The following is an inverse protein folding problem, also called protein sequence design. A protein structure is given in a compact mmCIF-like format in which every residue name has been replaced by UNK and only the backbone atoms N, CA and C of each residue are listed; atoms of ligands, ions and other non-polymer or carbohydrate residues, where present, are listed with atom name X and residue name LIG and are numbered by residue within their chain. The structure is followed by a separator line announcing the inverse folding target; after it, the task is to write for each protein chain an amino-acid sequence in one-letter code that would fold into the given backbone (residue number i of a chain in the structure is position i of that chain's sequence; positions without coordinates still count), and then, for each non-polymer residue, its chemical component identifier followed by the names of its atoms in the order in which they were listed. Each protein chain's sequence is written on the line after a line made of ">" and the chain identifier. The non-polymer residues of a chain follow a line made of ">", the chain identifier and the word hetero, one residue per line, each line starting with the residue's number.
data_IF_168775226317
#
_entry.id   IF_168775226317
#
_cell.length_a   1.000
_cell.length_b   1.000
_cell.length_c   1.000
_cell.angle_alpha   90.00
_cell.angle_beta   90.00
_cell.angle_gamma   90.00
#
_symmetry.space_group_name_H-M   'P 1'
#
loop_
_entity.id
_entity.type
_entity.pdbx_description
1 polymer ?
#
# COMPACT_ATOMS: atom_id res chain seq x y z
N UNK A 1 -11.61 11.97 -4.04
CA UNK A 1 -10.24 11.71 -3.86
C UNK A 1 -9.96 10.13 -3.00
N UNK A 2 -9.78 9.35 -3.35
CA UNK A 2 -9.17 7.96 -2.95
C UNK A 2 -7.83 7.90 -2.87
N UNK A 3 -7.49 7.28 -1.80
CA UNK A 3 -5.94 6.86 -1.74
C UNK A 3 -5.25 5.10 -1.58
N UNK A 4 -4.57 4.61 -2.38
CA UNK A 4 -4.60 3.46 -2.57
C UNK A 4 -2.63 3.43 -2.46
N UNK A 5 -2.38 2.44 -0.86
CA UNK A 5 -1.30 2.17 -0.53
C UNK A 5 -1.07 0.70 -0.97
N UNK A 6 0.12 0.48 -1.08
CA UNK A 6 0.71 -0.14 -1.64
C UNK A 6 2.50 -0.66 -0.78
N UNK A 7 2.67 -1.41 -0.17
CA UNK A 7 4.18 -1.89 0.32
C UNK A 7 4.41 -3.52 0.02
N UNK A 8 5.65 -3.50 0.32
CA UNK A 8 5.99 -5.12 -0.48
C UNK A 8 5.93 -5.96 -1.02
N UNK A 9 6.31 -5.49 -2.26
CA UNK A 9 5.46 -6.26 -3.58
C UNK A 9 6.66 -6.69 -4.85
N UNK A 10 8.01 -6.58 -3.98
CA UNK A 10 9.03 -7.10 -4.28
C UNK A 10 10.17 -7.75 -3.91
N UNK A 11 11.27 -8.49 -4.36
CA UNK A 11 12.47 -9.02 -4.57
C UNK A 11 13.54 -8.81 -4.85
N UNK A 12 14.68 -9.56 -4.49
CA UNK A 12 15.81 -8.67 -5.24
C UNK A 12 15.77 -9.29 -6.38
N UNK A 13 16.40 -8.01 -7.38
CA UNK A 13 16.14 -8.42 -8.66
C UNK A 13 15.03 -8.86 -9.47
N UNK A 14 13.78 -8.32 -8.76
CA UNK A 14 12.46 -8.08 -9.09
C UNK A 14 11.89 -6.16 -9.53
N UNK A 15 10.55 -6.45 -10.34
CA UNK A 15 10.57 -4.65 -10.55
C UNK A 15 10.03 -4.56 -8.93
N UNK A 16 10.55 -3.48 -8.77
CA UNK A 16 10.02 -2.49 -7.44
C UNK A 16 8.33 -1.96 -7.26
N UNK A 17 8.45 -1.79 -6.10
CA UNK A 17 6.70 -1.99 -5.70
C UNK A 17 6.38 -0.38 -6.38
N UNK A 18 7.47 0.80 -6.06
CA UNK A 18 7.34 1.95 -7.20
C UNK A 18 6.66 1.91 -8.68
N UNK A 19 7.40 0.71 -9.57
CA UNK A 19 6.87 0.59 -10.60
C UNK A 19 5.66 0.11 -10.88
N UNK A 20 5.37 -1.45 -9.79
CA UNK A 20 3.57 -1.73 -9.76
C UNK A 20 2.79 -0.79 -9.48
N UNK A 21 3.11 0.44 -8.58
CA UNK A 21 1.96 1.42 -8.98
C UNK A 21 1.88 2.19 -9.67
N UNK A 22 2.98 2.18 -10.79
CA UNK A 22 2.85 3.30 -12.16
C UNK A 22 1.77 2.47 -12.95
N UNK A 23 2.30 0.71 -13.19
CA UNK A 23 1.56 -0.18 -14.02
C UNK A 23 -0.32 0.02 -13.44
N UNK A 24 -0.21 -0.53 -12.09
CA UNK A 24 -1.88 -0.28 -11.66
C UNK A 24 -2.34 1.14 -12.00
N UNK A 25 -1.81 2.34 -11.60
CA UNK A 25 -2.85 3.14 -12.01
C UNK A 25 -2.21 3.69 -13.33
N UNK A 26 -1.62 3.33 -14.55
CA UNK A 26 -1.76 3.27 -15.62
C UNK A 26 -3.54 2.35 -16.31
N UNK A 27 -3.39 1.66 -15.36
CA UNK A 27 -4.68 0.56 -16.17
C UNK A 27 -5.82 1.37 -15.74
N UNK A 28 -5.41 1.81 -14.53
CA UNK A 28 -7.19 2.57 -13.90
C UNK A 28 -7.27 4.13 -14.42
N UNK A 29 -6.36 4.59 -15.17
CA UNK A 29 -6.36 5.39 -16.04
C UNK A 29 -7.00 5.43 -17.65
N UNK A 30 -7.92 4.37 -17.75
CA UNK A 30 -8.44 4.20 -18.49
C UNK A 30 -10.38 4.77 -18.05
N UNK A 31 -10.36 4.72 -16.83
CA UNK A 31 -11.62 5.01 -16.42
C UNK A 31 -11.70 6.40 -15.50
N UNK A 32 -10.47 6.45 -14.78
CA UNK A 32 -10.35 7.34 -13.90
C UNK A 32 -9.38 8.74 -14.09
N UNK A 33 -9.02 9.41 -13.43
CA UNK A 33 -8.01 10.39 -13.59
C UNK A 33 -7.44 9.97 -12.53
N UNK A 34 -5.94 10.09 -12.71
CA UNK A 34 -4.79 10.07 -12.00
C UNK A 34 -4.34 10.79 -11.48
N UNK A 35 -4.10 11.81 -10.27
CA UNK A 35 -3.58 12.48 -9.79
C UNK A 35 -1.98 12.62 -9.66
N UNK A 36 -1.75 11.72 -8.72
CA UNK A 36 -0.74 11.01 -8.82
C UNK A 36 -0.13 10.09 -8.10
N UNK A 37 1.03 9.35 -8.45
CA UNK A 37 2.15 8.47 -7.83
C UNK A 37 2.87 8.77 -6.92
N UNK A 38 2.81 8.51 -5.62
CA UNK A 38 4.00 9.25 -4.87
C UNK A 38 4.50 8.16 -3.61
N UNK A 39 5.88 8.58 -3.57
CA UNK A 39 6.55 7.86 -3.17
C UNK A 39 7.14 7.56 -1.66
N UNK A 40 6.55 7.00 -0.31
CA UNK A 40 7.10 7.14 1.22
C UNK A 40 8.07 6.46 1.46
N UNK A 41 9.06 7.39 1.91
CA UNK A 41 10.37 6.62 2.55
C UNK A 41 9.71 6.02 3.93
N UNK A 42 9.69 4.91 4.09
CA UNK A 42 9.62 4.75 5.82
C UNK A 42 10.83 4.59 6.19
N UNK A 43 10.81 3.95 7.74
CA UNK A 43 11.96 4.06 8.63
C UNK A 43 13.22 3.16 8.27
N UNK A 44 14.38 3.30 8.25
CA UNK A 44 16.00 2.70 8.34
C UNK A 44 15.93 2.03 9.14
N UNK A 45 15.77 0.64 9.20
CA UNK A 45 16.02 0.20 11.15
C UNK A 45 16.78 -1.27 10.21
N UNK A 46 17.78 -1.57 10.79
CA UNK A 46 18.53 -2.78 10.48
C UNK A 46 17.38 -3.92 10.77
N UNK A 47 16.54 -3.97 11.98
CA UNK A 47 15.97 -5.16 12.02
C UNK A 47 14.53 -5.28 11.00
N UNK A 48 14.13 -4.45 10.34
CA UNK A 48 13.21 -4.94 9.16
C UNK A 48 13.97 -4.85 7.84
N UNK A 49 13.79 -5.94 7.62
CA UNK A 49 14.81 -6.70 5.82
C UNK A 49 13.54 -5.35 4.72
N UNK A 50 14.74 -5.12 3.82
CA UNK A 50 14.24 -4.37 2.78
C UNK A 50 15.10 -4.79 1.52
N UNK A 51 15.03 -5.50 0.61
CA UNK A 51 15.48 -5.76 -0.97
C UNK A 51 16.69 -4.36 -0.84
N UNK A 52 16.17 -2.89 -1.41
CA UNK A 52 16.79 -1.96 -1.35
C UNK A 52 16.98 -0.85 -0.74
N UNK A 53 15.41 -0.33 -0.21
CA UNK A 53 14.50 1.05 0.58
C UNK A 53 13.46 0.67 1.60
N UNK A 54 13.68 0.82 2.17
CA UNK A 54 11.90 0.36 3.05
C UNK A 54 10.97 1.61 2.64
N UNK A 55 10.44 1.03 1.28
CA UNK A 55 9.27 2.34 0.78
C UNK A 55 8.10 1.91 0.66
N UNK A 56 6.55 2.69 0.56
CA UNK A 56 5.55 2.12 0.47
C UNK A 56 5.54 3.36 -0.74
N UNK A 57 4.42 2.97 -1.20
CA UNK A 57 3.71 3.70 -2.68
C UNK A 57 2.25 3.94 -2.45
N UNK A 58 1.84 5.09 -2.74
CA UNK A 58 0.46 5.47 -2.93
C UNK A 58 0.02 6.05 -4.19
N UNK A 59 -1.00 5.54 -4.57
CA UNK A 59 -2.12 6.31 -6.01
C UNK A 59 -3.13 7.31 -5.59
N UNK A 60 -3.29 8.48 -6.08
CA UNK A 60 -3.98 9.28 -5.72
C UNK A 60 -5.16 9.46 -7.14
N UNK A 61 -6.20 8.60 -6.51
CA UNK A 61 -7.09 9.02 -7.96
C UNK A 61 -8.82 9.55 -7.27
N UNK A 62 -9.01 10.31 -8.16
CA UNK A 62 -10.21 11.55 -8.58
C UNK A 62 -11.18 10.62 -8.52
N UNK A 63 -11.68 9.87 -7.56
CA UNK A 63 -13.06 9.13 -7.68
C UNK A 63 -13.77 9.63 -6.18
N UNK A 64 -15.02 8.74 -6.56
CA UNK A 64 -15.80 9.17 -5.62
C UNK A 64 -15.92 7.56 -4.43
N UNK A 65 -16.25 7.95 -2.81
CA UNK A 65 -15.70 7.00 -2.09
C UNK A 65 -17.03 5.43 -2.34
N UNK A 66 -18.04 5.62 -3.12
CA UNK A 66 -18.75 4.47 -3.75
C UNK A 66 -17.82 3.71 -4.21
N UNK A 67 -16.84 3.87 -5.07
CA UNK A 67 -15.93 3.21 -5.78
C UNK A 67 -15.24 2.10 -5.01
N UNK A 68 -14.50 2.90 -3.78
CA UNK A 68 -13.64 1.86 -3.07
C UNK A 68 -13.48 0.38 -3.09
N UNK A 69 -14.77 -0.72 -3.25
CA UNK A 69 -14.66 -1.83 -3.07
C UNK A 69 -14.69 -2.16 -4.78
N UNK A 70 -14.83 -1.89 -5.47
CA UNK A 70 -14.75 -1.93 -6.76
C UNK A 70 -12.92 -1.63 -7.00
N UNK A 71 -12.58 -0.61 -7.21
CA UNK A 71 -11.22 -0.42 -6.96
C UNK A 71 -10.16 -1.00 -6.26
N UNK A 72 -10.67 -1.59 -5.04
CA UNK A 72 -10.20 -2.85 -4.07
C UNK A 72 -9.89 -4.13 -4.73
N UNK A 73 -11.15 -4.39 -5.53
CA UNK A 73 -11.22 -6.01 -5.92
C UNK A 73 -10.33 -5.83 -7.14
N UNK A 74 -10.51 -4.59 -7.84
CA UNK A 74 -9.59 -4.72 -9.03
C UNK A 74 -8.18 -4.34 -9.12
N UNK A 75 -7.54 -4.02 -8.30
CA UNK A 75 -6.19 -3.48 -7.85
C UNK A 75 -5.42 -5.13 -7.10
N UNK A 76 -6.36 -5.57 -6.23
CA UNK A 76 -6.09 -6.82 -5.65
C UNK A 76 -5.68 -7.96 -7.07
N UNK A 77 -6.80 -8.29 -7.95
CA UNK A 77 -6.65 -8.83 -8.70
C UNK A 77 -5.56 -8.12 -9.81
N UNK A 78 -5.04 -7.47 -9.88
CA UNK A 78 -3.73 -6.96 -11.05
C UNK A 78 -2.45 -7.43 -9.81
N UNK A 79 -2.77 -7.16 -8.61
CA UNK A 79 -1.21 -7.42 -7.63
C UNK A 79 -1.34 -8.79 -7.92
N UNK A 80 -2.59 -9.75 -7.72
CA UNK A 80 -2.21 -11.17 -7.37
C UNK A 80 -1.74 -11.90 -9.03
N UNK A 81 -2.14 -11.32 -10.11
CA UNK A 81 -1.82 -11.43 -11.55
C UNK A 81 -0.29 -11.25 -11.47
N UNK A 82 0.46 -10.36 -11.16
CA UNK A 82 1.45 -9.56 -11.11
C UNK A 82 2.36 -10.34 -9.60
N UNK A 83 2.24 -10.95 -9.31
CA UNK A 83 2.89 -11.61 -7.60
C UNK A 83 4.06 -12.09 -7.73
N UNK A 84 4.72 -11.91 -6.55
CA UNK A 84 6.55 -11.88 -6.47
C UNK A 84 5.98 -12.99 -5.64
N UNK A 85 6.62 -14.24 -5.90
CA UNK A 85 6.96 -15.16 -4.52
C UNK A 85 8.14 -14.86 -3.52
N UNK A 86 7.71 -15.15 -2.35
CA UNK A 86 8.66 -14.28 -1.47
C UNK A 86 8.12 -12.74 -0.62
N UNK A 87 7.89 -11.98 -1.54
CA UNK A 87 7.32 -10.83 -1.04
C UNK A 87 5.82 -11.13 -0.02
N UNK A 88 5.54 -9.74 0.28
CA UNK A 88 5.05 -10.01 1.67
C UNK A 88 3.73 -8.72 1.19
N UNK A 89 2.99 -8.42 0.16
CA UNK A 89 2.19 -7.28 -0.28
C UNK A 89 1.03 -6.95 0.25
N UNK A 90 1.24 -5.57 0.77
CA UNK A 90 0.11 -5.43 1.60
C UNK A 90 -0.47 -4.23 0.51
N UNK A 91 -1.74 -4.09 0.85
CA UNK A 91 -3.20 -3.19 -0.02
C UNK A 91 -3.80 -2.38 0.94
N UNK A 92 -3.97 -1.33 1.20
CA UNK A 92 -5.33 -0.35 1.62
C UNK A 92 -5.90 0.63 0.62
N UNK A 93 -7.44 1.03 0.51
CA UNK A 93 -7.73 1.53 -0.09
C UNK A 93 -8.99 2.38 0.62
N UNK A 94 -8.53 3.81 0.58
CA UNK A 94 -9.30 4.47 1.35
C UNK A 94 -10.34 6.21 0.57
N UNK A 95 -11.07 6.27 1.21
CA UNK A 95 -11.39 7.74 0.84
C UNK A 95 -11.07 8.54 1.75
N UNK A 96 -10.90 8.43 3.20
CA UNK A 96 -10.79 8.83 4.27
C UNK A 96 -9.75 8.53 5.28
N UNK A 97 -8.86 9.36 5.63
CA UNK A 97 -7.51 9.44 5.73
C UNK A 97 -7.48 9.80 7.74
N UNK A 98 -8.31 9.67 8.39
CA UNK A 98 -8.42 10.16 9.79
C UNK A 98 -6.74 10.48 10.39
N UNK A 99 -6.77 11.45 11.34
CA UNK A 99 -5.89 11.96 12.04
C UNK A 99 -4.71 10.36 12.80
N UNK A 100 -5.62 9.61 13.12
CA UNK A 100 -4.00 8.73 13.14
C UNK A 100 -3.61 8.10 12.41
N UNK A 101 -4.19 7.31 11.59
CA UNK A 101 -3.33 6.69 10.38
C UNK A 101 -2.17 7.75 9.56
N UNK A 102 -2.57 8.89 9.71
CA UNK A 102 -1.85 9.86 9.35
C UNK A 102 -0.42 9.77 10.50
N UNK A 103 -0.87 9.96 11.94
CA UNK A 103 -0.10 10.16 12.88
C UNK A 103 1.03 8.32 12.94
N UNK A 104 0.42 7.59 12.58
CA UNK A 104 0.64 6.09 12.42
C UNK A 104 1.73 6.34 10.95
N UNK A 105 1.28 7.01 10.23
CA UNK A 105 2.24 6.75 8.55
C UNK A 105 3.46 7.34 9.38
N UNK A 106 3.25 8.86 9.97
CA UNK A 106 5.21 9.42 10.50
C UNK A 106 5.40 8.84 11.29
N UNK A 107 5.25 8.29 11.96
CA UNK A 107 5.69 7.18 13.02
C UNK A 107 6.57 5.69 12.36
N UNK A 108 6.01 5.34 11.31
CA UNK A 108 6.22 4.26 10.82
C UNK A 108 7.44 4.69 9.93
N UNK A 109 7.50 6.17 10.26
CA UNK A 109 9.10 6.88 9.07
C UNK A 109 10.35 6.84 9.85
N UNK A 110 9.94 6.90 11.55
CA UNK A 110 10.86 7.24 12.24
C UNK A 110 11.43 6.06 13.41
N UNK A 111 9.94 5.22 13.77
CA UNK A 111 10.34 4.14 14.88
C UNK A 111 9.58 2.98 14.13
N UNK A 112 10.13 1.74 14.85
CA UNK A 112 9.65 0.50 14.39
C UNK A 112 8.33 0.23 15.05
N UNK A 113 6.87 -0.28 14.41
CA UNK A 113 5.86 -0.11 14.12
C UNK A 113 5.49 -1.89 13.84
N UNK A 114 4.26 -2.54 14.65
CA UNK A 114 3.91 -3.52 14.23
C UNK A 114 2.50 -4.18 13.26
N UNK A 115 2.41 -5.00 12.69
CA UNK A 115 1.28 -5.36 12.10
C UNK A 115 -0.03 -5.80 12.59
N UNK A 116 0.26 -5.70 14.10
CA UNK A 116 -0.61 -6.04 14.92
C UNK A 116 -1.25 -4.32 14.77
N UNK A 117 -0.44 -3.56 15.02
CA UNK A 117 -0.75 -2.20 15.36
C UNK A 117 -1.50 -1.75 13.93
N UNK A 118 -0.94 -1.28 12.47
CA UNK A 118 -1.48 -1.50 11.88
C UNK A 118 -2.76 -2.01 11.43
N UNK A 119 -3.43 -3.24 11.82
CA UNK A 119 -4.51 -3.74 11.72
C UNK A 119 -5.50 -3.12 12.57
N UNK A 120 -5.35 -3.15 13.87
CA UNK A 120 -6.08 -2.56 14.52
C UNK A 120 -6.76 -1.31 14.76
N UNK A 121 -5.84 -0.13 13.46
CA UNK A 121 -5.96 0.80 14.16
C UNK A 121 -7.04 0.64 12.70
N UNK A 122 -6.71 0.34 11.39
CA UNK A 122 -7.48 -0.17 10.38
C UNK A 122 -9.01 -0.47 10.85
N UNK A 123 -9.07 -1.46 11.59
CA UNK A 123 -9.76 -2.00 11.98
C UNK A 123 -11.32 -0.89 12.85
N UNK A 124 -10.66 -0.36 13.47
CA UNK A 124 -11.06 0.82 14.05
C UNK A 124 -11.65 1.91 13.33
N UNK A 125 -11.66 2.30 12.26
CA UNK A 125 -11.57 3.20 11.65
C UNK A 125 -12.27 2.72 9.91
N UNK A 126 -12.50 0.94 9.95
CA UNK A 126 -13.35 0.25 9.19
C UNK A 126 -12.92 0.65 7.64
N UNK A 127 -11.26 0.68 7.83
CA UNK A 127 -10.47 0.94 6.46
C UNK A 127 -10.18 -0.51 5.83
N UNK A 128 -10.12 -0.90 4.83
CA UNK A 128 -10.01 -1.78 4.33
C UNK A 128 -8.40 -2.24 3.82
N UNK A 129 -7.94 -3.02 4.82
CA UNK A 129 -6.49 -3.09 5.08
C UNK A 129 -6.26 -5.03 4.76
N UNK A 130 -5.67 -5.46 3.63
CA UNK A 130 -5.05 -6.73 3.20
C UNK A 130 -3.77 -7.18 3.06
N UNK A 131 -3.35 -8.28 3.23
CA UNK A 131 -2.23 -8.58 2.92
C UNK A 131 -2.80 -10.00 1.65
N UNK A 132 -1.28 -9.89 0.69
CA UNK A 132 -2.15 -10.84 -0.64
C UNK A 132 -0.88 -12.04 -0.59
N UNK A 133 0.20 -12.18 0.59
CA UNK A 133 1.53 -13.04 0.40
C UNK A 133 1.89 -13.54 1.90
N UNK A 134 2.80 -14.18 1.64
CA UNK A 134 3.91 -14.49 2.56
C UNK A 134 3.47 -14.10 4.40
N UNK A 135 4.15 -13.53 4.92
CA UNK A 135 4.08 -13.27 6.12
C UNK A 135 2.79 -11.67 6.73
N UNK A 136 2.56 -11.40 4.97
CA UNK A 136 1.82 -10.11 5.16
C UNK A 136 2.29 -9.19 5.93
N UNK A 137 3.53 -8.85 6.06
CA UNK A 137 3.94 -7.49 6.58
C UNK A 137 4.33 -6.16 5.52
N UNK A 138 3.84 -6.46 4.68
CA UNK A 138 3.55 -4.81 4.03
C UNK A 138 2.22 -4.35 4.45
N UNK A 139 1.36 -4.79 4.64
CA UNK A 139 0.19 -4.20 5.25
C UNK A 139 0.72 -3.30 6.42
N UNK A 140 1.80 -2.66 6.57
CA UNK A 140 2.38 -1.56 8.15
C UNK A 140 2.29 -0.45 6.86
N UNK A 141 2.92 -0.90 5.48
CA UNK A 141 3.32 0.56 4.72
C UNK A 141 2.55 0.81 4.05
N UNK A 142 1.55 -0.15 3.57
CA UNK A 142 0.39 0.01 2.75
C UNK A 142 -1.17 1.11 3.56
#
# INVERSE_FOLDING_TARGET
>A
MIYIGLDDTDMLDTRGTGRLARDIAAELAAEYVIMAVTRHQLSSDPRVPCTHKNSSAVIHLDAPASTVPAVMNRIKALMLADFIPGSDPGLCVTAVVPTAITQFGRRAKETLVSQTEARELAANYGLPLIGLGGTEDGVIGA
#
